data_IF_416332367489
#
_entry.id   IF_416332367489
#
_cell.length_a   1.000
_cell.length_b   1.000
_cell.length_c   1.000
_cell.angle_alpha   90.00
_cell.angle_beta   90.00
_cell.angle_gamma   90.00
#
_symmetry.space_group_name_H-M   'P 1'
#
loop_
_entity.id
_entity.type
_entity.pdbx_description
1 polymer ?
#
# COMPACT_ATOMS: atom_id res chain seq x y z
N UNK A 1 51.65 -28.95 48.03
CA UNK A 1 50.30 -29.26 46.62
C UNK A 1 49.67 -28.21 47.59
N UNK A 2 48.60 -27.43 46.47
CA UNK A 2 47.34 -26.61 46.75
C UNK A 2 47.46 -25.75 48.06
N UNK A 3 48.21 -24.05 47.27
CA UNK A 3 47.18 -22.98 46.77
C UNK A 3 46.07 -22.37 47.51
N UNK A 4 46.56 -21.19 48.09
CA UNK A 4 45.68 -20.33 48.84
C UNK A 4 44.34 -20.43 48.18
N UNK A 5 43.37 -19.85 48.62
CA UNK A 5 42.95 -18.28 48.61
C UNK A 5 41.32 -18.48 48.58
N UNK A 6 40.68 -17.51 50.10
CA UNK A 6 39.38 -17.41 50.44
C UNK A 6 38.68 -16.63 49.67
N UNK A 7 37.45 -16.63 49.41
CA UNK A 7 36.57 -16.19 48.90
C UNK A 7 35.66 -15.38 49.22
N UNK A 8 35.63 -14.15 49.13
CA UNK A 8 34.78 -13.06 49.76
C UNK A 8 33.71 -12.52 48.92
N UNK A 9 32.69 -12.72 49.38
CA UNK A 9 30.95 -12.36 48.26
C UNK A 9 31.04 -10.91 48.04
N UNK A 10 30.69 -10.66 47.25
CA UNK A 10 30.43 -9.51 45.97
C UNK A 10 29.06 -9.44 45.88
N UNK A 11 28.76 -8.57 46.02
CA UNK A 11 27.22 -7.99 45.91
C UNK A 11 27.57 -7.68 44.16
N UNK A 12 26.16 -7.98 43.24
CA UNK A 12 25.98 -7.81 42.12
C UNK A 12 25.09 -6.47 42.49
N UNK A 13 25.52 -5.17 41.79
CA UNK A 13 24.77 -4.22 41.46
C UNK A 13 24.80 -4.22 39.83
N UNK A 14 23.39 -4.45 38.83
CA UNK A 14 23.76 -4.28 37.74
C UNK A 14 22.76 -3.21 37.36
N UNK A 15 23.29 -2.07 36.91
CA UNK A 15 22.53 -1.34 35.44
C UNK A 15 22.35 -1.63 34.54
N UNK A 16 21.16 -1.55 33.34
CA UNK A 16 20.92 -0.78 32.39
C UNK A 16 19.18 -1.64 31.55
N UNK A 17 19.01 -0.31 30.56
CA UNK A 17 18.54 -0.07 29.15
C UNK A 17 17.23 -0.81 29.52
N UNK A 18 16.27 0.44 29.62
CA UNK A 18 15.18 0.36 28.82
C UNK A 18 14.99 -0.38 27.27
N UNK A 19 14.07 -1.04 26.75
CA UNK A 19 14.15 -1.49 25.71
C UNK A 19 12.57 -1.17 25.40
N UNK A 20 12.24 -0.04 24.81
CA UNK A 20 10.91 0.14 24.18
C UNK A 20 10.41 -0.72 23.07
N UNK A 21 9.34 -1.43 23.02
CA UNK A 21 9.15 -2.72 21.98
C UNK A 21 9.21 -2.06 21.08
N UNK A 22 9.49 -2.43 20.20
CA UNK A 22 9.60 -2.38 18.31
C UNK A 22 7.64 -3.13 18.11
N UNK A 23 6.91 -2.23 17.59
CA UNK A 23 5.72 -2.94 16.88
C UNK A 23 6.18 -3.14 15.73
N UNK A 24 6.48 -4.11 15.14
CA UNK A 24 6.76 -5.21 13.98
C UNK A 24 5.92 -5.52 13.66
N UNK A 25 4.97 -4.46 12.16
CA UNK A 25 3.96 -4.89 11.46
C UNK A 25 4.08 -6.01 10.18
N UNK A 26 3.67 -6.76 10.39
CA UNK A 26 3.51 -7.95 9.38
C UNK A 26 3.12 -7.58 7.89
N UNK A 27 3.10 -8.29 6.86
CA UNK A 27 2.78 -7.30 5.54
C UNK A 27 1.38 -7.60 5.05
N UNK A 28 0.98 -6.43 4.50
CA UNK A 28 -0.66 -6.40 3.93
C UNK A 28 -0.64 -6.57 2.89
N UNK A 29 -1.09 -7.90 2.05
CA UNK A 29 -1.77 -8.00 0.49
C UNK A 29 -2.98 -7.59 0.34
N UNK A 30 -3.12 -6.49 -0.58
CA UNK A 30 -4.25 -6.48 -1.44
C UNK A 30 -5.49 -5.69 -0.75
N UNK A 31 -5.77 -4.59 -0.58
CA UNK A 31 -7.12 -4.03 -0.17
C UNK A 31 -8.18 -3.99 -1.89
N UNK A 32 -9.04 -5.24 -1.81
CA UNK A 32 -10.43 -4.60 -2.26
C UNK A 32 -11.07 -3.23 -1.89
N UNK A 33 -11.63 -2.42 -2.54
CA UNK A 33 -12.22 -1.03 -2.39
C UNK A 33 -13.28 -1.24 -1.67
N UNK A 34 -13.65 -2.01 -1.55
CA UNK A 34 -15.07 -3.03 -0.52
C UNK A 34 -14.31 -3.13 1.31
N UNK A 35 -12.72 -3.58 1.63
CA UNK A 35 -13.06 -4.16 2.58
C UNK A 35 -12.60 -2.61 3.52
N UNK A 36 -13.40 -2.16 4.53
CA UNK A 36 -13.64 -1.00 5.67
C UNK A 36 -12.52 -1.41 6.68
N UNK A 37 -11.95 -2.45 6.64
CA UNK A 37 -11.59 -2.89 8.25
C UNK A 37 -10.44 -2.56 8.28
N UNK A 38 -9.53 -1.72 7.20
CA UNK A 38 -8.46 -1.34 7.34
C UNK A 38 -8.23 -0.05 7.76
N UNK A 39 -9.44 0.85 7.64
CA UNK A 39 -9.13 2.21 7.83
C UNK A 39 -10.03 2.47 9.35
N UNK A 40 -10.27 1.07 9.96
CA UNK A 40 -10.56 1.50 11.27
C UNK A 40 -9.14 1.41 11.98
N UNK A 41 -9.90 1.82 13.78
CA UNK A 41 -8.98 1.39 14.81
C UNK A 41 -9.66 0.47 15.63
N UNK A 42 -8.59 -0.55 15.42
CA UNK A 42 -8.95 -1.89 16.12
C UNK A 42 -9.27 -2.11 18.01
N UNK A 43 -10.04 -2.40 18.43
CA UNK A 43 -9.83 -2.72 20.14
C UNK A 43 -10.63 -4.46 20.08
N UNK A 44 -10.10 -4.76 21.79
CA UNK A 44 -10.87 -5.93 21.64
C UNK A 44 -11.10 -6.13 23.63
N UNK A 45 -12.04 -6.78 23.72
CA UNK A 45 -11.84 -7.18 24.99
C UNK A 45 -10.77 -7.44 25.98
N UNK A 46 -9.87 -8.45 25.82
CA UNK A 46 -8.64 -8.95 25.78
C UNK A 46 -7.69 -8.75 24.51
N UNK A 47 -6.26 -8.89 24.94
CA UNK A 47 -5.54 -9.44 23.98
C UNK A 47 -4.09 -10.33 24.78
N UNK A 48 -3.51 -11.44 24.55
CA UNK A 48 -2.62 -11.99 25.18
C UNK A 48 -1.55 -11.08 24.80
N UNK A 49 -0.50 -11.11 25.70
CA UNK A 49 0.68 -9.81 25.67
C UNK A 49 2.10 -10.79 24.45
N UNK A 50 1.47 -11.87 23.90
CA UNK A 50 2.59 -11.72 22.62
C UNK A 50 1.68 -11.59 21.23
N UNK A 51 0.09 -11.44 21.82
CA UNK A 51 -0.66 -11.44 20.13
C UNK A 51 -1.31 -9.65 19.92
N UNK A 52 -0.88 -9.24 19.29
CA UNK A 52 -1.56 -8.41 18.42
C UNK A 52 -3.15 -8.11 18.10
N UNK A 53 -4.07 -7.38 18.77
CA UNK A 53 -5.11 -6.77 18.19
C UNK A 53 -5.04 -6.30 16.68
N UNK A 54 -4.43 -5.76 16.62
CA UNK A 54 -3.58 -5.35 14.94
C UNK A 54 -4.07 -6.03 14.04
N UNK A 55 -3.54 -7.46 14.32
CA UNK A 55 -3.84 -8.52 13.13
C UNK A 55 -5.21 -8.70 12.82
N UNK A 56 -6.43 -8.27 13.41
CA UNK A 56 -7.48 -8.66 12.27
C UNK A 56 -7.86 -7.72 11.44
N UNK A 57 -6.71 -6.64 11.34
CA UNK A 57 -7.09 -6.00 9.76
C UNK A 57 -5.61 -5.72 9.52
N UNK A 58 -4.74 -6.38 9.82
CA UNK A 58 -3.09 -6.28 9.03
C UNK A 58 -2.71 -5.99 7.67
N UNK A 59 -3.69 -7.42 7.15
CA UNK A 59 -3.74 -7.82 5.28
C UNK A 59 -3.24 -9.16 5.19
N UNK A 60 -2.78 -9.89 5.96
CA UNK A 60 -2.25 -11.00 5.78
C UNK A 60 -3.27 -11.75 5.25
N UNK A 61 -3.62 -12.51 4.67
CA UNK A 61 -4.31 -13.11 3.59
C UNK A 61 -3.81 -15.07 4.68
N UNK A 62 -4.69 -15.71 5.76
CA UNK A 62 -3.79 -16.43 6.42
C UNK A 62 -3.84 -17.42 5.29
N UNK A 63 -2.85 -18.41 5.68
CA UNK A 63 -2.63 -19.48 4.77
C UNK A 63 -3.65 -20.57 5.25
N UNK A 64 -3.55 -20.55 6.98
CA UNK A 64 -4.38 -21.55 7.65
C UNK A 64 -4.72 -21.03 9.11
N UNK A 65 -5.61 -21.97 9.75
CA UNK A 65 -6.03 -21.32 10.78
C UNK A 65 -4.77 -21.60 11.89
N UNK A 66 -3.94 -22.30 12.52
CA UNK A 66 -3.19 -21.98 12.81
C UNK A 66 -1.45 -21.54 12.02
N UNK A 67 -1.54 -21.20 11.87
CA UNK A 67 -0.79 -19.89 11.49
C UNK A 67 -0.01 -19.13 12.75
N UNK A 68 1.11 -19.46 13.15
CA UNK A 68 2.19 -19.11 14.11
C UNK A 68 2.84 -17.68 13.70
N UNK A 69 3.29 -17.83 12.39
CA UNK A 69 3.78 -17.04 11.98
C UNK A 69 3.82 -15.44 11.24
N UNK A 70 2.44 -15.39 11.14
CA UNK A 70 1.83 -13.93 10.94
C UNK A 70 1.60 -13.13 12.24
N UNK A 71 1.16 -11.62 12.16
CA UNK A 71 0.72 -11.70 13.62
C UNK A 71 -0.73 -11.99 13.53
N UNK A 72 -1.32 -12.41 14.88
CA UNK A 72 -2.94 -12.78 15.08
C UNK A 72 -3.32 -11.79 16.82
N UNK A 73 -4.25 -12.61 16.45
CA UNK A 73 -5.52 -12.07 17.79
C UNK A 73 -5.74 -13.31 18.71
N UNK A 74 -5.58 -13.03 19.70
CA UNK A 74 -5.83 -14.53 20.76
C UNK A 74 -6.67 -13.71 22.05
N UNK A 75 -7.04 -14.85 22.66
CA UNK A 75 -7.69 -14.30 24.01
C UNK A 75 -6.77 -15.20 25.36
N UNK A 76 -5.87 -15.83 24.96
CA UNK A 76 -5.37 -16.80 25.95
C UNK A 76 -4.92 -16.02 27.46
N UNK A 77 -5.15 -16.94 28.77
CA UNK A 77 -6.16 -17.77 29.29
C UNK A 77 -7.68 -17.22 29.26
N UNK A 78 -7.71 -16.23 29.00
CA UNK A 78 -9.48 -15.73 28.75
C UNK A 78 -10.75 -16.28 28.39
N UNK A 79 -10.84 -17.55 28.42
CA UNK A 79 -12.36 -17.66 27.63
C UNK A 79 -14.35 -17.03 27.85
N UNK A 80 -15.25 -17.91 27.71
CA UNK A 80 -16.49 -16.95 27.86
C UNK A 80 -16.33 -16.45 26.40
N UNK A 81 -17.17 -15.24 26.15
CA UNK A 81 -17.88 -14.07 25.58
C UNK A 81 -16.90 -13.33 25.36
N UNK A 82 -15.50 -13.26 24.25
CA UNK A 82 -14.91 -11.83 23.96
C UNK A 82 -15.03 -11.61 22.44
N UNK A 83 -14.44 -10.23 22.58
CA UNK A 83 -14.83 -9.88 21.53
C UNK A 83 -13.97 -8.57 20.40
N UNK A 84 -13.55 -8.35 19.07
CA UNK A 84 -12.79 -7.48 18.86
C UNK A 84 -13.76 -6.19 18.00
N UNK A 85 -13.20 -5.01 17.75
CA UNK A 85 -13.98 -3.78 17.57
C UNK A 85 -13.20 -3.40 16.90
N UNK A 86 -14.01 -2.56 15.40
CA UNK A 86 -13.62 -2.04 14.54
C UNK A 86 -14.47 -0.22 14.62
N UNK A 87 -13.37 0.28 14.64
CA UNK A 87 -13.67 1.58 14.79
C UNK A 87 -13.62 3.10 13.74
N UNK A 88 -14.23 3.51 13.01
CA UNK A 88 -14.10 4.56 12.14
C UNK A 88 -14.75 5.77 12.83
N UNK A 89 -13.49 7.00 11.90
CA UNK A 89 -13.65 8.13 12.67
C UNK A 89 -15.59 9.11 11.85
N UNK A 90 -15.51 8.27 10.79
CA UNK A 90 -16.77 8.41 10.20
C UNK A 90 -17.55 7.40 9.73
N UNK A 91 -19.05 7.15 9.80
CA UNK A 91 -19.76 6.42 9.61
C UNK A 91 -19.51 5.81 8.00
N UNK A 92 -19.48 4.60 8.27
CA UNK A 92 -19.54 3.56 7.32
C UNK A 92 -20.86 2.77 6.92
N UNK A 93 -21.40 2.62 5.65
CA UNK A 93 -22.22 1.62 5.37
C UNK A 93 -21.84 0.62 5.22
N UNK A 94 -21.61 -0.58 6.21
CA UNK A 94 -21.44 -1.97 5.62
C UNK A 94 -22.49 -3.36 5.59
N UNK A 95 -22.16 -3.98 4.48
CA UNK A 95 -23.49 -5.54 4.06
C UNK A 95 -22.72 -6.70 4.63
N UNK A 96 -21.23 -6.91 5.12
CA UNK A 96 -20.90 -8.32 5.16
C UNK A 96 -19.74 -8.01 6.11
N UNK A 97 -19.18 -8.88 6.61
CA UNK A 97 -17.90 -9.01 7.15
C UNK A 97 -17.48 -10.74 7.26
N UNK A 98 -16.42 -10.91 6.83
CA UNK A 98 -15.52 -12.16 6.68
C UNK A 98 -14.74 -11.98 7.96
N UNK A 99 -14.34 -13.52 8.63
CA UNK A 99 -13.37 -13.52 9.69
C UNK A 99 -12.70 -14.83 9.47
N UNK A 100 -11.16 -14.97 10.00
CA UNK A 100 -10.55 -16.11 9.75
C UNK A 100 -10.55 -16.50 11.16
N UNK A 101 -10.66 -17.51 11.66
CA UNK A 101 -10.24 -18.06 12.90
C UNK A 101 -8.68 -18.76 13.25
N UNK A 102 -8.12 -18.37 14.53
CA UNK A 102 -7.34 -18.55 14.61
C UNK A 102 -7.46 -20.02 15.64
N UNK A 103 -6.66 -21.04 15.24
CA UNK A 103 -6.77 -22.55 16.07
C UNK A 103 -5.56 -22.57 16.12
N UNK A 104 -4.78 -22.99 17.71
CA UNK A 104 -3.50 -23.43 17.70
C UNK A 104 -3.29 -24.76 18.16
N UNK A 105 -4.45 -25.77 17.92
CA UNK A 105 -5.00 -27.07 18.83
C UNK A 105 -4.50 -26.99 19.81
N UNK A 106 -4.14 -26.23 20.46
CA UNK A 106 -4.25 -26.38 22.02
C UNK A 106 -4.56 -24.86 22.81
N UNK A 107 -4.63 -23.77 23.43
CA UNK A 107 -5.09 -22.88 24.38
C UNK A 107 -5.64 -22.04 23.49
N UNK A 108 -5.97 -22.30 22.44
CA UNK A 108 -6.60 -21.30 22.01
C UNK A 108 -7.84 -22.07 20.17
N UNK A 109 -9.29 -22.27 20.34
CA UNK A 109 -9.70 -22.87 19.77
C UNK A 109 -10.71 -21.89 18.73
N UNK A 110 -11.01 -23.11 17.67
CA UNK A 110 -12.05 -22.81 17.14
C UNK A 110 -13.18 -22.43 18.05
N UNK A 111 -14.30 -20.82 17.64
CA UNK A 111 -15.57 -20.41 18.94
C UNK A 111 -16.66 -21.79 19.03
N UNK A 112 -17.14 -21.57 19.67
CA UNK A 112 -18.35 -22.43 19.33
C UNK A 112 -19.80 -21.23 18.90
N UNK A 113 -19.09 -20.66 18.85
CA UNK A 113 -20.37 -19.15 17.57
C UNK A 113 -19.64 -18.06 18.10
N UNK A 114 -20.43 -17.48 16.56
CA UNK A 114 -19.78 -15.75 16.49
C UNK A 114 -21.01 -15.15 16.40
N UNK A 115 -20.71 -13.34 16.39
CA UNK A 115 -22.03 -12.81 15.46
C UNK A 115 -21.09 -11.35 15.41
N UNK A 116 -21.61 -10.90 14.58
CA UNK A 116 -21.40 -9.24 14.15
C UNK A 116 -22.29 -8.32 14.57
N UNK A 117 -21.74 -7.18 15.48
CA UNK A 117 -22.96 -6.13 16.04
C UNK A 117 -22.42 -5.20 15.43
N UNK A 118 -23.23 -4.08 15.09
CA UNK A 118 -23.35 -2.45 14.89
C UNK A 118 -23.63 -1.51 15.75
N UNK A 119 -22.67 -0.63 16.27
CA UNK A 119 -22.94 0.18 17.24
C UNK A 119 -24.14 1.44 16.88
N UNK A 120 -25.17 1.86 17.28
CA UNK A 120 -26.63 2.35 17.09
C UNK A 120 -26.52 3.98 17.35
N UNK A 121 -24.99 4.06 18.43
CA UNK A 121 -25.27 5.49 19.38
C UNK A 121 -25.10 5.18 20.11
N UNK A 122 -25.54 4.17 20.63
CA UNK A 122 -25.79 3.67 22.47
C UNK A 122 -25.38 2.76 22.86
N UNK A 123 -25.58 2.05 22.24
CA UNK A 123 -25.27 0.11 22.22
C UNK A 123 -25.23 -0.53 21.34
N UNK A 124 -24.35 -1.54 21.53
CA UNK A 124 -24.02 -2.74 20.31
C UNK A 124 -25.36 -3.43 19.81
N UNK A 125 -25.76 -3.28 18.79
CA UNK A 125 -26.96 -4.19 18.57
C UNK A 125 -26.36 -5.47 17.39
N UNK A 126 -26.95 -6.79 17.17
CA UNK A 126 -26.67 -7.37 16.28
C UNK A 126 -27.09 -7.23 15.30
N UNK A 127 -26.98 -7.54 13.98
CA UNK A 127 -26.97 -7.20 12.63
C UNK A 127 -28.08 -7.44 11.96
N UNK A 128 -29.41 -6.95 11.40
CA UNK A 128 -30.26 -7.78 11.08
C UNK A 128 -30.17 -8.13 10.00
N UNK A 129 -30.52 -9.84 9.19
CA UNK A 129 -30.80 -10.36 8.16
C UNK A 129 -29.69 -10.89 8.10
N UNK A 130 -29.03 -11.94 9.08
CA UNK A 130 -27.52 -12.32 8.90
C UNK A 130 -27.66 -13.43 7.95
N UNK A 131 -27.12 -13.86 7.28
CA UNK A 131 -27.02 -15.01 6.56
C UNK A 131 -26.77 -16.79 7.41
N UNK A 132 -26.25 -16.48 8.22
CA UNK A 132 -25.82 -17.05 9.67
C UNK A 132 -23.81 -17.11 9.40
N UNK A 133 -23.58 -17.51 10.41
CA UNK A 133 -22.14 -17.67 11.19
C UNK A 133 -21.46 -18.84 11.48
N UNK A 134 -20.87 -19.10 9.84
CA UNK A 134 -20.37 -20.57 9.94
C UNK A 134 -19.05 -20.45 11.07
N UNK A 135 -18.59 -21.38 11.07
CA UNK A 135 -17.25 -22.33 12.22
C UNK A 135 -16.70 -23.15 11.61
N UNK A 136 -15.87 -22.92 10.53
CA UNK A 136 -14.81 -23.54 10.24
C UNK A 136 -13.22 -23.10 9.88
N UNK A 137 -12.16 -23.93 9.77
CA UNK A 137 -11.34 -23.82 9.97
C UNK A 137 -10.25 -23.85 8.64
N UNK A 138 -9.40 -23.09 8.71
CA UNK A 138 -8.57 -22.51 6.83
C UNK A 138 -9.14 -22.26 5.86
N UNK A 139 -10.36 -21.42 6.39
CA UNK A 139 -11.08 -20.34 5.54
C UNK A 139 -11.44 -19.06 6.16
N UNK A 140 -11.68 -18.24 5.40
CA UNK A 140 -12.66 -17.07 6.07
C UNK A 140 -13.99 -18.12 6.02
N UNK A 141 -14.77 -17.33 7.19
CA UNK A 141 -16.05 -17.59 7.61
C UNK A 141 -16.79 -16.45 6.89
N UNK A 142 -17.83 -16.30 6.03
CA UNK A 142 -18.28 -14.75 6.05
C UNK A 142 -20.07 -15.07 6.49
N UNK A 143 -20.32 -13.77 6.42
CA UNK A 143 -21.65 -13.15 6.63
C UNK A 143 -21.83 -12.13 5.58
N UNK A 144 -23.53 -12.31 5.18
CA UNK A 144 -24.15 -11.06 4.80
C UNK A 144 -25.31 -10.67 5.59
N UNK A 145 -25.86 -9.11 5.56
CA UNK A 145 -26.34 -8.91 6.60
C UNK A 145 -27.31 -7.87 5.94
N UNK A 146 -28.41 -7.18 6.66
CA UNK A 146 -28.84 -6.10 5.95
C UNK A 146 -28.05 -4.80 5.89
N UNK A 147 -27.61 -3.86 5.54
CA UNK A 147 -26.32 -3.13 5.16
C UNK A 147 -27.11 -1.81 6.77
N UNK A 148 -25.57 -1.77 7.29
CA UNK A 148 -25.66 -0.87 8.75
C UNK A 148 -24.75 0.52 8.21
N UNK A 149 -25.41 1.74 8.51
CA UNK A 149 -24.41 2.70 8.92
C UNK A 149 -24.41 3.00 9.96
N UNK A 150 -22.58 2.55 10.06
CA UNK A 150 -22.48 2.68 11.43
C UNK A 150 -21.23 3.32 11.59
N UNK A 151 -20.55 3.77 12.54
CA UNK A 151 -19.15 4.24 13.18
C UNK A 151 -17.92 3.21 13.81
N UNK A 152 -19.50 1.86 13.92
CA UNK A 152 -18.32 0.79 15.09
C UNK A 152 -19.00 -0.81 14.31
N UNK A 153 -18.25 -1.50 14.13
CA UNK A 153 -18.65 -2.98 13.76
C UNK A 153 -17.63 -4.10 14.94
N UNK A 154 -18.70 -4.68 15.69
CA UNK A 154 -17.94 -5.79 16.68
C UNK A 154 -18.29 -7.34 16.17
N UNK A 155 -17.14 -7.73 16.08
CA UNK A 155 -17.39 -9.28 16.06
C UNK A 155 -17.42 -10.15 17.50
N UNK A 156 -18.35 -10.21 18.16
CA UNK A 156 -18.25 -11.12 19.64
C UNK A 156 -18.42 -12.78 18.97
N UNK A 157 -17.31 -13.22 19.92
CA UNK A 157 -16.57 -14.76 19.51
C UNK A 157 -17.05 -15.13 21.07
N UNK A 158 -17.71 -16.66 20.81
CA UNK A 158 -18.08 -17.52 22.10
C UNK A 158 -17.13 -18.62 21.97
N UNK A 159 -16.42 -18.80 23.04
CA UNK A 159 -15.29 -19.65 23.62
C UNK A 159 -16.06 -20.83 23.38
N UNK A 160 -15.14 -21.92 22.55
CA UNK A 160 -15.40 -23.52 22.48
C UNK A 160 -14.76 -24.20 23.28
N UNK A 161 -13.76 -24.97 23.23
CA UNK A 161 -12.93 -25.85 23.82
C UNK A 161 -11.75 -25.28 24.40
N UNK A 162 -11.90 -23.96 24.17
CA UNK A 162 -10.54 -23.32 24.86
C UNK A 162 -10.57 -21.31 23.99
N UNK A 163 -9.80 -20.93 24.43
CA UNK A 163 -9.77 -19.31 24.36
C UNK A 163 -9.90 -19.14 22.92
N UNK A 164 -10.33 -18.05 22.57
CA UNK A 164 -10.99 -17.65 20.98
C UNK A 164 -9.81 -16.88 20.42
N UNK A 165 -9.61 -16.93 19.15
CA UNK A 165 -8.67 -15.67 18.40
C UNK A 165 -9.07 -15.31 16.70
N UNK A 166 -8.62 -14.60 16.45
CA UNK A 166 -8.79 -14.10 14.79
C UNK A 166 -7.71 -13.91 14.42
N UNK A 167 -7.30 -14.25 12.77
CA UNK A 167 -6.09 -13.82 12.40
C UNK A 167 -6.53 -12.64 11.18
N UNK A 168 -7.86 -12.55 10.95
CA UNK A 168 -7.92 -11.75 9.85
C UNK A 168 -9.47 -11.36 9.99
N UNK A 169 -10.06 -9.95 10.34
CA UNK A 169 -11.53 -9.69 10.09
C UNK A 169 -11.69 -8.53 8.83
N UNK A 170 -12.54 -8.59 8.02
CA UNK A 170 -13.10 -7.93 6.58
C UNK A 170 -14.37 -7.71 6.97
N UNK A 171 -14.56 -6.45 6.28
CA UNK A 171 -15.89 -5.74 6.47
C UNK A 171 -16.04 -4.58 5.48
N UNK A 172 -17.24 -5.39 4.71
CA UNK A 172 -17.48 -5.16 3.36
C UNK A 172 -18.68 -3.98 3.35
N UNK A 173 -18.00 -3.34 2.65
CA UNK A 173 -19.19 -1.76 2.06
C UNK A 173 -20.10 -2.10 1.59
N UNK A 174 -21.27 -1.70 2.01
CA UNK A 174 -22.38 -1.67 1.24
C UNK A 174 -22.22 -0.77 0.22
N UNK A 175 -21.72 -0.70 -1.21
CA UNK A 175 -21.83 0.90 -2.28
C UNK A 175 -23.23 1.38 -1.98
N UNK A 176 -23.00 1.98 -1.23
CA UNK A 176 -24.05 3.65 -2.14
C UNK A 176 -22.85 3.52 -3.07
N UNK A 177 -23.63 2.95 -4.54
CA UNK A 177 -23.10 3.22 -6.19
C UNK A 177 -21.77 3.76 -5.86
N UNK A 178 -20.80 3.29 -6.23
CA UNK A 178 -19.59 4.09 -6.56
C UNK A 178 -20.47 5.47 -7.21
N UNK A 179 -20.13 6.87 -7.24
CA UNK A 179 -20.40 7.81 -8.07
C UNK A 179 -20.85 7.38 -9.71
N UNK A 180 -21.62 7.61 -10.04
CA UNK A 180 -21.79 6.58 -11.49
C UNK A 180 -21.04 6.19 -12.33
N UNK A 181 -20.01 5.28 -12.35
CA UNK A 181 -18.83 5.18 -12.98
C UNK A 181 -18.94 5.26 -14.36
N UNK A 182 -18.06 6.38 -15.01
CA UNK A 182 -18.66 6.38 -16.50
C UNK A 182 -17.70 5.38 -16.63
N UNK A 183 -18.22 4.33 -17.74
CA UNK A 183 -18.00 3.24 -18.37
C UNK A 183 -17.11 3.45 -19.09
N UNK A 184 -16.02 2.30 -19.96
CA UNK A 184 -15.54 2.34 -20.83
C UNK A 184 -16.68 3.25 -22.50
N UNK A 185 -16.44 4.87 -22.74
CA UNK A 185 -16.82 5.27 -23.41
C UNK A 185 -16.08 6.08 -24.02
N UNK A 186 -14.88 6.00 -24.56
CA UNK A 186 -13.55 6.93 -25.21
C UNK A 186 -15.00 7.52 -26.20
N UNK A 187 -14.61 8.96 -26.83
CA UNK A 187 -14.96 9.89 -27.95
C UNK A 187 -14.46 9.21 -28.72
N UNK A 188 -15.46 9.30 -30.29
CA UNK A 188 -15.72 8.11 -31.09
C UNK A 188 -13.83 8.47 -32.15
N UNK A 189 -13.49 9.45 -32.11
CA UNK A 189 -12.41 9.84 -32.92
C UNK A 189 -11.13 8.99 -31.87
N UNK A 190 -11.27 8.67 -30.74
CA UNK A 190 -10.21 7.99 -29.45
C UNK A 190 -10.57 6.65 -30.17
N UNK A 191 -11.53 6.14 -30.35
CA UNK A 191 -11.67 4.78 -30.23
C UNK A 191 -10.46 4.07 -31.42
N UNK A 192 -10.34 4.77 -32.31
CA UNK A 192 -9.65 4.02 -33.02
C UNK A 192 -7.99 3.77 -32.93
N UNK A 193 -7.43 5.22 -32.76
CA UNK A 193 -6.09 4.84 -32.55
C UNK A 193 -5.67 4.64 -30.53
N UNK A 194 -6.54 4.39 -29.90
CA UNK A 194 -6.47 3.45 -28.47
C UNK A 194 -6.57 2.36 -28.82
N UNK A 195 -6.93 1.61 -29.86
CA UNK A 195 -7.26 0.31 -30.43
C UNK A 195 -5.52 -0.10 -31.55
N UNK A 196 -5.15 0.69 -32.06
CA UNK A 196 -3.71 1.17 -32.73
C UNK A 196 -2.45 1.02 -31.32
N UNK A 197 -2.90 1.43 -30.13
CA UNK A 197 -1.56 1.82 -29.11
C UNK A 197 -1.83 0.48 -28.57
N UNK A 198 -3.38 -0.07 -28.15
CA UNK A 198 -3.12 -1.39 -27.46
C UNK A 198 -2.55 -2.85 -28.27
N UNK A 199 -2.91 -2.04 -29.54
CA UNK A 199 -2.42 -3.80 -30.67
C UNK A 199 -0.90 -3.51 -30.54
N UNK A 200 -0.81 -2.29 -30.70
CA UNK A 200 1.48 -2.17 -30.59
C UNK A 200 2.00 -2.48 -29.63
N UNK A 201 1.15 -1.94 -28.22
CA UNK A 201 1.74 -2.55 -26.89
C UNK A 201 1.97 -4.12 -26.94
N UNK A 202 0.81 -4.61 -27.16
CA UNK A 202 0.63 -6.15 -26.87
C UNK A 202 1.95 -6.95 -28.09
N UNK A 203 2.01 -6.21 -29.10
CA UNK A 203 3.40 -7.00 -29.98
C UNK A 203 4.15 -5.75 -29.64
N UNK A 204 4.84 -5.29 -28.99
CA UNK A 204 6.24 -4.44 -28.82
C UNK A 204 6.25 -4.89 -27.75
N UNK A 205 5.69 -5.62 -26.66
CA UNK A 205 5.77 -5.65 -24.91
C UNK A 205 7.20 -6.88 -25.21
N UNK A 206 7.96 -6.35 -24.82
CA UNK A 206 9.46 -7.09 -25.16
C UNK A 206 9.75 -7.21 -23.03
N UNK A 207 9.20 -6.77 -22.64
CA UNK A 207 9.36 -7.67 -21.29
C UNK A 207 8.57 -8.78 -21.08
N UNK A 208 8.21 -9.71 -21.80
CA UNK A 208 7.82 -10.77 -21.78
C UNK A 208 6.19 -10.77 -22.05
N UNK A 209 5.28 -11.47 -21.26
CA UNK A 209 4.40 -11.70 -21.01
C UNK A 209 3.05 -9.91 -20.11
N UNK A 210 2.73 -9.32 -21.26
CA UNK A 210 2.05 -7.83 -20.78
C UNK A 210 1.32 -7.97 -19.24
N UNK A 211 0.20 -9.34 -19.34
CA UNK A 211 -0.98 -9.68 -18.52
C UNK A 211 -0.21 -10.23 -17.50
N UNK A 212 1.14 -10.99 -17.13
CA UNK A 212 1.21 -11.41 -16.43
C UNK A 212 2.91 -10.70 -15.36
N UNK A 213 2.87 -9.56 -15.97
CA UNK A 213 4.09 -8.49 -15.26
C UNK A 213 2.98 -8.34 -14.28
N UNK A 214 3.90 -7.57 -13.26
CA UNK A 214 3.38 -7.61 -11.37
C UNK A 214 3.73 -6.77 -10.83
N UNK A 215 4.10 -5.43 -11.78
CA UNK A 215 4.85 -4.89 -10.95
C UNK A 215 4.12 -3.14 -11.93
N UNK A 216 3.38 -3.42 -12.54
CA UNK A 216 2.88 -1.71 -12.84
C UNK A 216 2.66 -0.76 -12.05
N UNK A 217 2.67 0.63 -11.81
CA UNK A 217 1.98 1.41 -10.46
C UNK A 217 0.71 0.93 -10.39
N UNK A 218 -0.68 0.04 -11.23
CA UNK A 218 -1.42 -0.14 -11.13
C UNK A 218 -1.39 -1.33 -9.80
N UNK A 219 -0.29 -2.36 -10.06
CA UNK A 219 -0.16 -3.43 -8.58
C UNK A 219 0.52 -2.74 -7.49
N UNK A 220 1.02 -1.91 -7.47
CA UNK A 220 2.09 -1.03 -6.51
C UNK A 220 1.15 -0.17 -5.70
N UNK A 221 -0.35 0.76 -6.73
CA UNK A 221 -1.07 1.27 -5.79
C UNK A 221 -2.12 0.23 -5.37
N UNK A 222 -2.81 -0.95 -5.73
CA UNK A 222 -3.35 -1.50 -5.48
C UNK A 222 -2.76 -2.75 -4.04
N UNK A 223 -1.48 -3.15 -4.28
CA UNK A 223 -0.85 -3.72 -3.00
C UNK A 223 -1.03 -2.58 -1.99
N UNK A 224 -0.30 -1.51 -2.32
CA UNK A 224 -0.39 -0.29 -0.72
C UNK A 224 -2.14 0.53 -0.58
N UNK A 225 -2.78 -0.20 -1.29
CA UNK A 225 -4.33 -0.07 -0.46
C UNK A 225 -4.63 1.44 -0.76
N UNK A 226 -4.17 2.43 -2.49
CA UNK A 226 -4.28 3.36 -2.58
C UNK A 226 -3.44 4.31 -2.38
N UNK A 227 -2.47 4.26 -2.03
CA UNK A 227 -1.08 5.19 -1.62
C UNK A 227 0.03 4.75 -2.37
N UNK A 228 1.00 5.77 -2.74
CA UNK A 228 2.33 5.18 -3.27
C UNK A 228 3.70 5.93 -2.39
N UNK A 229 4.64 5.29 -2.38
CA UNK A 229 5.31 5.38 -1.65
C UNK A 229 6.69 5.69 -2.32
N UNK A 230 7.68 7.01 -2.03
CA UNK A 230 8.78 7.09 -2.78
C UNK A 230 10.19 7.24 -2.03
N UNK A 231 11.12 7.24 -2.63
CA UNK A 231 12.32 7.30 -2.56
C UNK A 231 13.44 7.88 -3.07
N UNK A 232 13.74 8.82 -2.60
CA UNK A 232 14.38 9.99 -3.38
C UNK A 232 15.90 9.72 -3.59
N UNK A 233 16.87 9.37 -4.91
CA UNK A 233 17.89 9.17 -4.55
C UNK A 233 18.56 10.76 -5.04
N UNK A 234 19.13 11.18 -4.12
CA UNK A 234 19.67 12.12 -4.40
C UNK A 234 21.32 12.72 -5.19
N UNK A 235 21.27 11.73 -6.61
CA UNK A 235 22.91 11.39 -7.26
C UNK A 235 23.19 13.35 -8.04
N UNK A 236 23.47 14.05 -6.73
CA UNK A 236 23.77 15.44 -6.74
C UNK A 236 25.38 15.81 -5.86
N UNK A 237 25.91 16.65 -6.16
CA UNK A 237 27.21 17.17 -5.56
C UNK A 237 26.21 18.34 -4.52
N UNK A 238 25.41 19.11 -4.90
CA UNK A 238 24.77 19.91 -3.93
C UNK A 238 24.28 19.80 -2.50
N UNK A 239 23.69 20.66 -1.71
CA UNK A 239 23.25 20.66 -0.31
C UNK A 239 21.50 20.62 -0.56
N UNK A 240 20.73 20.10 0.01
CA UNK A 240 19.54 20.17 0.13
C UNK A 240 18.86 20.37 1.39
N UNK A 241 18.19 21.41 1.53
CA UNK A 241 17.29 21.61 2.98
C UNK A 241 16.47 20.85 3.25
N UNK A 242 16.08 21.07 4.54
CA UNK A 242 15.00 20.69 4.65
C UNK A 242 13.56 20.83 4.37
N UNK A 243 13.45 22.33 3.87
CA UNK A 243 12.36 23.22 3.18
C UNK A 243 12.41 22.68 1.50
N UNK A 244 13.65 22.67 0.93
CA UNK A 244 13.99 21.61 -0.27
C UNK A 244 13.57 20.13 -0.33
N UNK A 245 13.84 19.73 0.46
CA UNK A 245 12.95 18.12 0.64
C UNK A 245 11.51 18.35 0.67
N UNK A 246 11.10 19.07 1.33
CA UNK A 246 9.42 19.38 1.80
C UNK A 246 8.80 19.64 0.03
N UNK A 247 9.23 20.57 -0.45
CA UNK A 247 9.04 20.64 -1.69
C UNK A 247 9.21 20.04 -2.89
N UNK A 248 10.30 19.20 -2.74
CA UNK A 248 10.33 17.79 -3.66
C UNK A 248 9.03 17.27 -3.27
N UNK A 249 8.73 16.87 -2.21
CA UNK A 249 7.87 15.81 -1.99
C UNK A 249 6.28 16.15 -2.45
N UNK A 250 6.45 17.63 -2.28
CA UNK A 250 5.29 18.50 -2.58
C UNK A 250 4.94 18.63 -4.29
N UNK A 251 6.35 18.85 -4.74
CA UNK A 251 6.09 18.39 -6.14
C UNK A 251 5.63 17.66 -6.89
N UNK A 252 6.27 16.28 -6.47
CA UNK A 252 5.83 15.09 -6.49
C UNK A 252 4.72 14.60 -6.43
N UNK A 253 3.99 15.27 -5.17
CA UNK A 253 2.13 14.62 -4.85
C UNK A 253 1.82 15.74 -6.01
N UNK A 254 2.33 16.65 -6.00
CA UNK A 254 0.86 17.35 -7.07
C UNK A 254 0.76 17.34 -8.84
N UNK A 255 1.97 16.76 -9.06
CA UNK A 255 2.65 16.32 -10.47
C UNK A 255 1.81 14.32 -10.53
N UNK A 256 2.35 14.03 -9.38
CA UNK A 256 1.33 12.34 -9.99
C UNK A 256 -0.02 12.34 -9.39
N UNK A 257 -0.62 13.25 -8.92
CA UNK A 257 -2.21 13.63 -8.84
C UNK A 257 -2.74 13.39 -10.15
N UNK A 258 -2.02 14.44 -10.95
CA UNK A 258 -2.29 14.80 -12.24
C UNK A 258 -3.47 13.65 -13.37
N UNK A 259 -2.65 12.16 -12.82
CA UNK A 259 -2.57 11.34 -13.79
C UNK A 259 -3.51 10.10 -12.88
N UNK A 260 -3.40 10.53 -11.45
CA UNK A 260 -4.80 9.41 -10.88
C UNK A 260 -6.14 10.18 -10.94
N UNK A 261 -6.16 12.04 -10.73
CA UNK A 261 -7.13 12.67 -10.91
C UNK A 261 -7.96 11.93 -12.63
N UNK A 262 -7.19 11.35 -13.43
CA UNK A 262 -8.18 11.36 -14.79
C UNK A 262 -8.94 9.59 -14.44
N UNK A 263 -8.29 8.94 -13.52
CA UNK A 263 -9.22 7.65 -12.91
C UNK A 263 -10.63 7.74 -11.97
N UNK A 264 -10.73 9.03 -11.40
CA UNK A 264 -11.54 9.28 -10.55
C UNK A 264 -13.01 9.13 -10.60
N UNK A 265 -13.53 8.04 -10.19
CA UNK A 265 -14.81 7.83 -10.62
C UNK A 265 -15.23 7.03 -12.08
N UNK A 266 -13.97 6.69 -12.89
CA UNK A 266 -13.75 6.08 -13.94
C UNK A 266 -13.78 4.43 -14.34
N UNK A 267 -14.67 4.21 -14.93
CA UNK A 267 -15.22 2.49 -14.89
C UNK A 267 -14.57 1.36 -13.90
N UNK A 268 -15.53 1.78 -12.63
CA UNK A 268 -14.61 0.66 -11.34
C UNK A 268 -13.50 0.93 -10.48
N UNK A 269 -12.96 2.05 -10.96
CA UNK A 269 -11.79 2.30 -10.25
C UNK A 269 -12.10 3.34 -9.06
N UNK A 270 -11.63 2.09 -7.93
CA UNK A 270 -12.18 2.64 -6.33
C UNK A 270 -11.54 3.76 -5.76
N UNK A 271 -10.62 4.69 -5.80
CA UNK A 271 -10.00 5.41 -5.46
C UNK A 271 -10.40 7.01 -5.70
N UNK A 272 -10.69 7.21 -4.68
CA UNK A 272 -11.09 9.10 -4.85
C UNK A 272 -9.85 10.07 -4.67
N UNK A 273 -8.90 9.26 -4.29
CA UNK A 273 -7.66 10.08 -4.11
C UNK A 273 -6.83 8.86 -4.01
N UNK A 274 -5.38 9.24 -4.17
CA UNK A 274 -3.61 8.75 -4.43
C UNK A 274 -3.27 9.88 -3.87
N UNK A 275 -2.46 9.57 -2.30
CA UNK A 275 -1.65 9.84 -1.39
C UNK A 275 0.09 9.39 -1.99
N UNK A 276 0.66 10.41 -2.51
CA UNK A 276 2.35 9.70 -2.29
C UNK A 276 2.66 10.60 -1.43
N UNK A 277 3.81 9.89 -0.60
CA UNK A 277 4.61 10.36 0.72
C UNK A 277 5.93 9.70 0.06
N UNK A 278 6.86 10.59 0.46
CA UNK A 278 8.43 10.07 0.54
C UNK A 278 8.67 9.68 1.77
N UNK A 279 9.40 8.08 1.76
CA UNK A 279 9.38 7.76 2.84
C UNK A 279 10.71 7.61 3.35
N UNK A 280 11.60 8.24 2.08
CA UNK A 280 13.18 7.78 2.05
C UNK A 280 14.49 8.81 1.49
N UNK A 281 15.31 9.02 1.82
CA UNK A 281 16.32 9.56 0.88
C UNK A 281 17.78 8.88 0.66
N UNK A 282 18.14 8.75 -0.35
CA UNK A 282 19.85 8.08 -0.80
C UNK A 282 20.68 9.32 -1.09
N UNK A 283 21.94 9.63 -0.93
CA UNK A 283 22.70 10.70 -0.52
C UNK A 283 23.98 10.14 -0.77
N UNK A 284 25.31 10.61 -0.74
CA UNK A 284 27.03 9.70 -1.43
C UNK A 284 27.20 10.45 -0.21
N UNK A 285 26.99 11.28 0.79
CA UNK A 285 27.32 12.35 2.22
C UNK A 285 26.46 12.69 2.61
N UNK A 286 26.71 12.21 4.19
CA UNK A 286 25.49 12.80 5.09
C UNK A 286 25.27 13.95 5.15
N UNK A 287 26.39 14.73 5.10
CA UNK A 287 26.92 16.25 4.92
C UNK A 287 25.89 17.24 3.85
N UNK A 288 25.45 16.46 3.11
CA UNK A 288 24.41 16.93 1.94
C UNK A 288 23.30 17.65 2.20
N UNK A 289 22.49 16.86 3.25
CA UNK A 289 21.35 16.73 3.33
C UNK A 289 21.44 17.72 4.90
N UNK A 290 21.04 19.02 4.95
CA UNK A 290 20.86 20.06 5.78
C UNK A 290 19.71 19.84 7.22
N UNK A 291 19.37 18.75 7.25
CA UNK A 291 18.60 18.35 8.51
C UNK A 291 18.69 17.04 9.09
N UNK A 292 18.00 17.16 9.92
CA UNK A 292 18.62 16.17 11.07
C UNK A 292 17.69 15.42 11.58
N UNK A 293 15.86 15.61 10.98
CA UNK A 293 15.10 14.96 11.81
C UNK A 293 14.98 13.46 11.23
N UNK A 294 13.66 12.69 11.94
CA UNK A 294 14.08 11.61 11.18
C UNK A 294 12.57 10.75 10.45
N UNK A 295 12.35 11.87 9.62
CA UNK A 295 10.61 11.98 9.03
C UNK A 295 11.10 11.31 7.76
N UNK A 296 11.62 10.95 7.53
CA UNK A 296 12.16 9.70 6.78
C UNK A 296 13.58 9.16 6.51
N UNK A 297 13.58 7.86 5.91
CA UNK A 297 14.81 6.82 6.37
C UNK A 297 15.55 7.63 5.20
N UNK A 298 16.76 7.35 5.99
CA UNK A 298 18.14 8.04 5.22
C UNK A 298 18.89 6.84 5.16
N UNK A 299 19.36 7.05 3.86
CA UNK A 299 20.93 6.09 2.86
C UNK A 299 22.15 6.68 2.85
N UNK A 300 23.16 6.35 3.47
CA UNK A 300 24.37 7.13 3.23
C UNK A 300 25.63 6.26 2.44
N UNK A 301 25.91 6.42 1.03
CA UNK A 301 27.18 6.01 0.33
C UNK A 301 26.94 4.34 0.35
N UNK A 302 25.79 4.06 0.03
CA UNK A 302 25.47 2.79 -0.94
C UNK A 302 25.49 3.14 -2.29
N UNK A 303 26.32 2.84 -3.21
CA UNK A 303 26.08 3.72 -4.27
C UNK A 303 26.09 2.12 -5.46
N UNK A 304 25.06 2.39 -6.38
CA UNK A 304 24.62 1.57 -7.29
C UNK A 304 23.89 2.15 -8.92
N UNK A 305 24.54 1.90 -10.02
CA UNK A 305 24.38 2.25 -11.31
C UNK A 305 25.05 3.79 -11.16
N UNK A 306 26.70 3.94 -10.47
CA UNK A 306 26.81 5.21 -10.26
C UNK A 306 25.76 6.21 -9.51
N UNK A 307 25.01 5.94 -9.01
CA UNK A 307 24.31 6.80 -8.12
C UNK A 307 23.82 6.13 -6.69
N UNK A 308 23.59 7.15 -5.64
CA UNK A 308 22.79 6.24 -4.17
C UNK A 308 21.90 6.12 -4.19
N UNK A 309 21.73 4.81 -3.86
CA UNK A 309 20.53 3.54 -3.49
C UNK A 309 19.82 3.92 -2.27
N UNK A 310 18.40 4.07 -2.37
CA UNK A 310 17.51 3.74 -1.35
C UNK A 310 17.35 2.00 -1.43
N UNK A 311 17.32 1.42 -0.09
CA UNK A 311 17.60 0.57 0.68
C UNK A 311 16.83 -0.59 -0.37
N UNK A 312 17.58 -1.09 -1.25
CA UNK A 312 17.12 -2.48 -2.12
C UNK A 312 15.99 -3.28 -1.39
N UNK A 313 16.49 -3.67 -0.43
CA UNK A 313 15.55 -5.29 0.90
C UNK A 313 13.98 -4.44 0.59
N UNK A 314 13.88 -3.00 0.61
CA UNK A 314 12.80 -2.22 1.17
C UNK A 314 11.99 -1.47 -0.39
N UNK A 315 12.86 -1.84 -1.41
CA UNK A 315 12.27 -1.23 -2.69
C UNK A 315 11.56 -2.15 -3.56
N UNK A 316 10.49 -1.71 -4.04
CA UNK A 316 9.01 -2.35 -4.80
C UNK A 316 9.86 -3.07 -5.95
N UNK A 317 10.46 -2.71 -6.45
CA UNK A 317 11.32 -2.78 -7.64
C UNK A 317 11.95 -4.25 -7.46
N UNK A 318 12.45 -4.29 -6.01
CA UNK A 318 13.28 -5.66 -6.37
C UNK A 318 12.74 -6.56 -5.16
N UNK A 319 10.75 -6.41 -4.94
CA UNK A 319 10.55 -7.06 -4.27
C UNK A 319 8.87 -6.69 -4.72
N UNK A 320 9.13 -7.44 -5.67
CA UNK A 320 7.79 -7.58 -6.88
C UNK A 320 6.66 -8.40 -6.47
N UNK A 321 6.74 -9.54 -5.55
CA UNK A 321 5.66 -9.87 -4.73
C UNK A 321 4.67 -9.57 -3.82
N UNK A 322 5.30 -7.96 -3.30
CA UNK A 322 4.99 -7.04 -2.51
C UNK A 322 4.97 -7.86 -1.02
N UNK A 323 5.85 -8.74 -1.33
CA UNK A 323 6.56 -9.15 -0.12
C UNK A 323 7.87 -8.76 0.57
N UNK A 324 8.97 -7.98 1.57
CA UNK A 324 9.17 -7.27 2.48
C UNK A 324 10.19 -8.09 3.23
N UNK A 325 10.37 -9.05 3.10
CA UNK A 325 10.77 -9.79 4.04
C UNK A 325 12.22 -9.59 4.56
N UNK A 326 13.34 -8.85 3.80
CA UNK A 326 14.56 -8.42 4.00
C UNK A 326 14.25 -6.94 4.37
N UNK A 327 13.46 -6.21 4.45
CA UNK A 327 13.58 -4.41 4.71
C UNK A 327 13.05 -4.50 6.44
N UNK A 328 13.99 -3.73 6.39
CA UNK A 328 14.06 -2.69 8.32
C UNK A 328 12.48 -2.31 8.62
N UNK A 329 12.06 -2.70 9.35
CA UNK A 329 10.66 -2.47 9.72
C UNK A 329 9.54 -3.00 8.48
N UNK A 330 9.82 -3.99 7.79
CA UNK A 330 9.11 -4.93 6.87
C UNK A 330 8.12 -4.03 5.92
N UNK A 331 7.05 -4.64 5.54
CA UNK A 331 5.96 -3.30 4.54
C UNK A 331 5.31 -2.45 4.68
N UNK A 332 5.72 -1.93 6.11
CA UNK A 332 5.83 -0.52 6.78
C UNK A 332 6.25 0.26 6.33
N UNK A 333 7.82 0.26 5.96
CA UNK A 333 8.85 0.67 5.43
C UNK A 333 9.27 0.58 4.07
N UNK A 334 8.67 0.24 3.24
CA UNK A 334 8.71 0.06 1.64
C UNK A 334 8.46 1.03 1.34
N UNK A 335 9.49 1.39 -0.19
CA UNK A 335 8.95 2.22 -1.13
C UNK A 335 8.42 1.52 -2.48
N UNK A 336 8.10 2.00 -3.24
CA UNK A 336 7.58 1.54 -4.26
C UNK A 336 8.60 2.47 -5.96
N UNK A 337 8.61 3.58 -5.63
CA UNK A 337 8.97 4.49 -6.54
C UNK A 337 10.17 4.97 -6.15
N UNK A 338 11.66 4.69 -7.17
CA UNK A 338 12.39 5.76 -6.64
C UNK A 338 12.44 7.13 -7.87
N UNK A 339 12.47 8.08 -7.16
CA UNK A 339 13.15 9.07 -7.61
C UNK A 339 14.39 9.63 -7.63
N UNK A 340 15.19 9.55 -8.60
CA UNK A 340 16.19 9.88 -9.19
C UNK A 340 16.42 11.30 -9.79
N UNK A 341 16.97 12.34 -8.71
CA UNK A 341 17.41 13.71 -9.07
C UNK A 341 19.10 13.54 -9.87
N UNK A 342 19.75 13.35 -10.24
CA UNK A 342 20.98 13.62 -10.77
C UNK A 342 21.08 14.88 -11.63
N UNK A 343 22.55 15.15 -10.79
CA UNK A 343 23.26 16.37 -11.60
C UNK A 343 23.23 16.58 -13.44
N UNK A 344 22.94 17.30 -14.17
CA UNK A 344 23.30 17.09 -15.74
C UNK A 344 22.81 16.04 -16.54
N UNK A 345 22.24 15.39 -15.96
CA UNK A 345 21.01 14.08 -16.22
C UNK A 345 19.94 14.89 -18.05
N UNK A 346 20.04 14.80 -19.10
CA UNK A 346 19.23 15.53 -20.22
C UNK A 346 18.25 14.44 -20.22
N UNK A 347 16.74 15.51 -20.27
CA UNK A 347 15.88 14.24 -20.30
C UNK A 347 15.49 13.51 -18.98
N UNK A 348 14.10 12.12 -19.61
CA UNK A 348 13.65 11.76 -18.23
C UNK A 348 13.98 10.11 -18.51
N UNK A 349 13.78 9.20 -17.55
CA UNK A 349 13.56 8.20 -17.56
C UNK A 349 12.42 6.99 -16.64
N UNK A 350 12.18 6.79 -17.20
CA UNK A 350 10.35 5.96 -16.23
C UNK A 350 10.25 4.50 -16.83
N UNK A 351 9.69 4.37 -15.61
CA UNK A 351 9.14 3.00 -15.42
C UNK A 351 8.79 2.30 -14.16
N UNK A 352 8.38 1.21 -13.95
CA UNK A 352 7.41 0.41 -12.67
C UNK A 352 8.57 0.50 -11.55
N UNK A 353 9.80 0.81 -11.90
CA UNK A 353 10.99 1.35 -10.49
C UNK A 353 10.65 2.81 -9.90
N UNK A 354 10.47 3.44 -10.59
CA UNK A 354 9.96 5.40 -10.35
C UNK A 354 10.31 5.83 -11.81
N UNK A 355 11.36 7.00 -11.68
CA UNK A 355 11.69 7.78 -12.47
C UNK A 355 13.17 8.47 -12.16
N UNK A 356 13.93 9.20 -13.48
CA UNK A 356 14.98 9.85 -13.46
C UNK A 356 14.87 10.71 -14.23
N UNK A 357 15.42 11.83 -13.36
CA UNK A 357 15.65 13.32 -14.34
C UNK A 357 16.91 13.94 -13.85
N UNK A 358 16.95 15.44 -14.51
CA UNK A 358 18.01 16.20 -14.23
C UNK A 358 17.44 16.91 -12.97
N UNK A 359 18.56 16.77 -11.87
CA UNK A 359 17.89 17.26 -10.93
C UNK A 359 18.07 18.88 -10.48
N UNK A 360 18.46 19.49 -11.57
CA UNK A 360 18.45 20.93 -12.31
C UNK A 360 16.71 21.49 -12.40
N UNK A 361 16.50 20.33 -13.89
CA UNK A 361 14.94 20.60 -14.42
C UNK A 361 14.24 20.48 -13.17
N UNK A 362 14.12 19.34 -12.38
CA UNK A 362 13.06 19.39 -10.89
C UNK A 362 13.31 20.41 -10.35
N UNK A 363 14.33 20.70 -9.88
CA UNK A 363 14.15 22.09 -8.55
C UNK A 363 13.98 23.58 -9.42
N UNK A 364 14.43 23.32 -10.56
CA UNK A 364 13.85 24.53 -11.26
C UNK A 364 12.78 24.98 -11.72
N UNK A 365 11.44 23.39 -11.02
CA UNK A 365 10.52 23.21 -11.57
C UNK A 365 9.28 23.10 -10.60
N UNK A 366 9.71 23.37 -9.66
CA UNK A 366 9.51 22.69 -8.24
C UNK A 366 7.80 23.25 -7.94
N UNK A 367 7.74 24.55 -8.49
CA UNK A 367 5.84 25.02 -8.73
C UNK A 367 5.70 25.27 -9.90
N UNK A 368 5.65 24.55 -10.91
CA UNK A 368 5.62 24.97 -12.49
C UNK A 368 4.13 24.06 -12.25
N UNK A 369 3.27 24.28 -12.89
CA UNK A 369 2.07 24.07 -13.27
C UNK A 369 2.12 22.65 -13.47
N UNK A 370 2.87 21.91 -14.85
CA UNK A 370 3.02 21.13 -15.55
C UNK A 370 4.67 20.50 -15.30
N UNK A 371 5.19 19.34 -14.66
CA UNK A 371 6.73 19.14 -14.92
C UNK A 371 6.54 17.93 -16.20
N UNK A 372 6.32 19.30 -17.37
CA UNK A 372 6.03 17.33 -18.62
C UNK A 372 7.22 16.74 -18.59
N UNK A 373 8.50 16.86 -17.88
CA UNK A 373 9.13 15.29 -17.99
C UNK A 373 8.87 14.69 -17.28
N UNK A 374 8.31 14.92 -15.49
CA UNK A 374 8.27 13.58 -14.60
C UNK A 374 6.64 13.50 -15.00
N UNK A 375 6.07 14.07 -15.45
CA UNK A 375 4.27 13.88 -15.80
C UNK A 375 4.24 12.78 -17.24
N UNK A 376 5.49 12.81 -18.25
CA UNK A 376 6.00 11.92 -19.29
C UNK A 376 6.57 10.38 -18.69
N UNK A 377 7.37 10.57 -17.46
CA UNK A 377 7.62 9.31 -16.94
C UNK A 377 7.06 8.67 -15.98
N UNK A 378 5.62 9.53 -15.44
CA UNK A 378 4.63 8.85 -14.79
C UNK A 378 3.97 8.04 -15.70
N UNK A 379 4.14 8.57 -16.82
CA UNK A 379 2.96 7.55 -17.60
C UNK A 379 4.02 6.05 -17.99
N UNK A 380 5.03 5.96 -17.62
CA UNK A 380 5.27 4.70 -18.46
C UNK A 380 5.60 4.14 -17.16
N UNK A 381 5.24 4.29 -15.67
CA UNK A 381 4.86 3.74 -14.42
C UNK A 381 3.86 2.98 -14.89
N UNK A 382 2.25 3.34 -15.34
CA UNK A 382 1.42 2.75 -15.81
C UNK A 382 1.19 1.84 -17.02
N UNK A 383 1.96 1.57 -17.56
CA UNK A 383 2.43 0.96 -18.18
C UNK A 383 2.27 1.80 -19.85
N UNK A 384 2.13 3.12 -20.09
CA UNK A 384 2.04 3.73 -21.26
C UNK A 384 3.39 3.70 -22.03
N UNK A 385 3.75 3.52 -22.92
CA UNK A 385 4.56 3.34 -23.88
C UNK A 385 5.19 4.85 -24.67
N UNK A 386 6.40 5.08 -25.15
CA UNK A 386 7.36 6.06 -25.77
C UNK A 386 6.49 6.21 -27.28
N UNK A 387 6.64 6.63 -28.17
CA UNK A 387 6.00 7.27 -29.50
C UNK A 387 7.07 7.91 -30.24
N UNK A 388 8.63 7.22 -30.24
CA UNK A 388 9.68 8.17 -31.36
C UNK A 388 9.54 7.67 -32.51
N UNK A 389 8.89 5.90 -32.76
CA UNK A 389 9.18 5.86 -34.35
C UNK A 389 8.11 5.64 -34.65
N UNK A 390 6.93 5.42 -34.27
CA UNK A 390 5.58 5.19 -34.38
C UNK A 390 4.66 5.96 -33.53
N UNK A 391 3.40 6.54 -34.30
CA UNK A 391 2.36 7.02 -33.78
C UNK A 391 1.10 6.45 -33.95
N UNK A 392 0.07 6.57 -33.16
CA UNK A 392 -1.17 6.24 -33.99
C UNK A 392 -2.01 7.37 -34.97
N UNK A 393 -2.51 6.57 -35.35
CA UNK A 393 -3.58 7.35 -36.99
C UNK A 393 -4.55 8.10 -35.91
N UNK A 394 -4.97 9.84 -36.82
CA UNK A 394 -5.96 10.87 -35.98
C UNK A 394 -5.81 11.66 -34.69
N UNK A 395 -4.55 11.48 -34.27
CA UNK A 395 -4.36 12.22 -32.85
C UNK A 395 -3.04 12.58 -33.23
N UNK A 396 -2.88 13.81 -32.66
CA UNK A 396 -1.59 14.77 -32.46
C UNK A 396 -1.71 15.27 -31.08
N UNK A 397 0.06 15.55 -30.60
CA UNK A 397 0.51 16.22 -29.72
C UNK A 397 -0.59 15.63 -28.36
N UNK A 398 0.71 14.70 -27.88
CA UNK A 398 0.37 14.35 -26.64
C UNK A 398 1.65 13.62 -25.09
N UNK A 399 1.48 13.86 -24.62
CA UNK A 399 2.41 13.91 -23.64
C UNK A 399 3.50 12.57 -23.71
N UNK A 400 2.93 11.45 -23.82
CA UNK A 400 3.47 10.42 -23.98
C UNK A 400 4.68 10.23 -25.56
N UNK A 401 3.81 10.94 -26.35
CA UNK A 401 5.07 12.05 -27.68
C UNK A 401 6.25 12.79 -27.14
N UNK A 402 7.09 12.46 -26.75
CA UNK A 402 7.86 13.47 -25.73
C UNK A 402 8.20 14.63 -26.90
N UNK A 403 7.92 16.00 -26.48
CA UNK A 403 8.24 17.33 -27.12
C UNK A 403 6.91 17.61 -28.06
N UNK A 404 5.58 16.98 -27.75
CA UNK A 404 4.82 17.37 -28.49
C UNK A 404 3.49 17.70 -28.21
N UNK A 405 3.67 17.98 -26.34
CA UNK A 405 2.28 18.56 -25.77
C UNK A 405 3.65 18.59 -24.11
N UNK A 406 2.71 19.63 -23.76
CA UNK A 406 3.80 20.17 -22.30
C UNK A 406 2.59 20.17 -20.84
N UNK A 407 1.66 18.99 -20.92
CA UNK A 407 0.57 18.59 -20.31
C UNK A 407 -0.35 17.34 -20.66
N UNK A 408 -0.54 16.10 -19.75
CA UNK A 408 -1.41 15.02 -19.90
C UNK A 408 -2.59 15.34 -20.68
N UNK A 409 -2.67 15.27 -21.86
CA UNK A 409 -3.97 15.85 -23.18
C UNK A 409 -5.27 14.71 -23.07
N UNK A 410 -6.28 14.85 -23.93
CA UNK A 410 -7.28 13.80 -23.55
C UNK A 410 -6.78 12.74 -23.83
N UNK A 411 -6.20 12.57 -24.87
CA UNK A 411 -5.59 10.90 -25.32
C UNK A 411 -4.91 10.29 -24.42
N UNK A 412 -3.73 10.99 -23.61
CA UNK A 412 -2.61 10.54 -22.81
C UNK A 412 -4.09 9.98 -21.40
N UNK A 413 -5.33 10.83 -21.10
CA UNK A 413 -6.10 10.65 -20.28
C UNK A 413 -6.71 8.99 -20.85
N UNK A 414 -7.34 8.80 -21.69
CA UNK A 414 -7.70 7.67 -22.59
C UNK A 414 -6.77 6.60 -22.60
N UNK A 415 -5.34 6.95 -23.14
CA UNK A 415 -4.67 5.71 -22.90
C UNK A 415 -4.67 4.89 -21.24
N UNK A 416 -4.40 5.83 -20.34
CA UNK A 416 -4.21 5.43 -19.22
C UNK A 416 -5.34 4.72 -18.44
N UNK A 417 -6.75 4.99 -19.13
CA UNK A 417 -8.01 4.64 -19.04
C UNK A 417 -8.57 3.34 -19.77
N UNK A 418 -7.75 3.37 -21.04
CA UNK A 418 -7.76 1.97 -21.86
C UNK A 418 -6.93 0.62 -20.68
N UNK A 419 -5.68 1.50 -20.71
CA UNK A 419 -4.65 0.02 -19.27
C UNK A 419 -6.00 -0.08 -18.43
N UNK A 420 -6.56 0.69 -17.53
CA UNK A 420 -7.25 0.41 -16.64
C UNK A 420 -8.16 -0.58 -17.19
N UNK A 421 -9.36 -0.53 -18.19
CA UNK A 421 -10.10 -1.24 -19.38
C UNK A 421 -9.37 -2.60 -18.97
N UNK A 422 -8.50 -3.16 -19.31
CA UNK A 422 -7.62 -4.33 -19.93
C UNK A 422 -7.25 -5.18 -18.55
N UNK A 423 -6.65 -4.12 -17.37
CA UNK A 423 -5.85 -4.51 -16.55
C UNK A 423 -7.18 -5.05 -14.85
N UNK A 424 -8.07 -4.05 -15.05
CA UNK A 424 -8.76 -4.07 -13.82
C UNK A 424 -9.44 -5.31 -13.17
N UNK A 425 -10.26 -6.24 -14.15
CA UNK A 425 -10.13 -7.88 -13.41
C UNK A 425 -9.30 -8.10 -12.63
N UNK A 426 -7.89 -8.16 -12.39
CA UNK A 426 -6.64 -8.68 -11.25
C UNK A 426 -7.45 -8.27 -10.40
N UNK A 427 -8.14 -7.08 -10.20
CA UNK A 427 -8.06 -6.07 -8.98
C UNK A 427 -9.47 -6.08 -8.60
N UNK A 428 -10.44 -7.08 -9.33
CA UNK A 428 -11.61 -7.67 -8.74
C UNK A 428 -12.58 -6.68 -9.62
N UNK A 429 -12.51 -5.50 -10.97
CA UNK A 429 -13.10 -4.49 -11.26
C UNK A 429 -13.58 -5.10 -13.05
#
# INVERSE_FOLDING_TARGET
>A
MNTRKALASTASILVTAGLALVTGGAPAHAAPGDNLAWTATPSASYTSPWESVAAIRDGVDPPRSNDTANPRWGTWPNQGQQWVDLTWTAAQTIRAAEVYFFDDGGGVRLPSSWRVQSWNGSAYVDVSGASGYPVAADRYNSVTFTAVSTTRLRVVLQSGAGSVGLLEVKAHSATTTPPPTSGWNPPSNLVTPLGQVWTHQEQTYNNGNLYAFRNYGWDQLFANRGYINYCVRWDSSASVTAAQRDQVHAALARQYRKWMAEMFGHNGFPYSDVPVRVVGWAVRDRAQLQWSDTSVDIYVGDIRENAPQCGAPCGRFFNQSGQYPNCPGGAARHYDHSLWLTDGFGGGAGGDWGQRMGREYFMNNLNAENMTILLHEIGHTYGLDDFYDWTPSGVGGFIMRAGSASSITEFDRWMLRDWWRHLKNRYGY
#
